data_IF_727732363945
#
_entry.id   IF_727732363945
#
_cell.length_a   1.000
_cell.length_b   1.000
_cell.length_c   1.000
_cell.angle_alpha   90.00
_cell.angle_beta   90.00
_cell.angle_gamma   90.00
#
_symmetry.space_group_name_H-M   'P 1'
#
loop_
_entity.id
_entity.type
_entity.pdbx_description
1 polymer ?
#
# COMPACT_ATOMS: atom_id res chain seq x y z
N UNK A 1 -3.19 0.70 13.94
CA UNK A 1 -2.29 1.36 12.95
C UNK A 1 -0.94 0.88 12.24
N UNK A 2 -0.23 1.41 12.02
CA UNK A 2 0.70 0.90 10.78
C UNK A 2 1.81 0.26 11.60
N UNK A 3 1.87 -0.77 11.59
CA UNK A 3 3.62 -1.79 12.19
C UNK A 3 4.33 -2.11 10.90
N UNK A 4 5.43 -1.50 11.18
CA UNK A 4 6.94 -1.63 10.36
C UNK A 4 7.32 -2.84 10.22
N UNK A 5 7.53 -3.82 8.82
CA UNK A 5 8.28 -4.50 9.23
C UNK A 5 9.52 -4.77 7.87
N UNK A 6 10.45 -5.52 7.87
CA UNK A 6 11.28 -6.30 7.18
C UNK A 6 11.51 -7.68 6.34
N UNK A 7 11.44 -7.91 5.22
CA UNK A 7 11.41 -9.52 5.08
C UNK A 7 13.07 -9.67 4.66
N UNK A 8 13.60 -10.25 5.93
CA UNK A 8 15.06 -10.19 6.17
C UNK A 8 15.50 -10.50 5.08
N UNK A 9 15.26 -11.55 4.24
CA UNK A 9 16.07 -12.26 2.99
C UNK A 9 16.55 -11.75 2.06
N UNK A 10 15.34 -10.91 1.44
CA UNK A 10 14.92 -9.72 0.53
C UNK A 10 15.43 -8.69 0.33
N UNK A 11 15.67 -7.93 1.54
CA UNK A 11 15.60 -6.36 1.80
C UNK A 11 14.70 -5.85 1.44
N UNK A 12 13.46 -6.58 1.77
CA UNK A 12 11.81 -5.76 1.08
C UNK A 12 11.39 -5.05 2.34
N UNK A 13 10.71 -4.01 2.51
CA UNK A 13 10.66 -3.18 3.36
C UNK A 13 8.63 -3.00 2.92
N UNK A 14 7.82 -2.93 4.40
CA UNK A 14 6.73 -2.52 4.13
C UNK A 14 5.53 -2.31 5.99
N UNK A 15 4.61 -1.99 5.61
CA UNK A 15 4.11 -1.88 6.66
C UNK A 15 3.09 -2.67 6.73
N UNK A 16 2.37 -3.11 7.91
CA UNK A 16 0.92 -4.13 8.13
C UNK A 16 0.39 -3.33 8.98
N UNK A 17 -0.96 -3.67 8.30
CA UNK A 17 -2.10 -2.68 9.42
C UNK A 17 -3.48 -3.95 9.29
N UNK A 18 -4.15 -3.44 10.14
CA UNK A 18 -5.83 -4.04 9.87
C UNK A 18 -6.82 -2.87 9.32
N UNK A 19 -7.54 -3.25 8.36
CA UNK A 19 -8.60 -2.66 7.93
C UNK A 19 -10.00 -2.66 9.01
N UNK A 20 -11.03 -2.05 8.56
CA UNK A 20 -12.19 -1.82 9.11
C UNK A 20 -12.86 -2.89 9.81
N UNK A 21 -12.61 -3.89 9.10
CA UNK A 21 -13.28 -5.39 9.67
C UNK A 21 -11.73 -6.28 10.28
N UNK A 22 -11.24 -5.62 10.56
CA UNK A 22 -10.02 -6.37 11.20
C UNK A 22 -9.13 -7.19 9.98
N UNK A 23 -9.39 -7.13 8.98
CA UNK A 23 -8.29 -8.13 7.84
C UNK A 23 -7.14 -7.55 7.71
N UNK A 24 -6.00 -8.30 7.51
CA UNK A 24 -4.54 -8.11 7.80
C UNK A 24 -4.27 -7.81 5.94
N UNK A 25 -3.94 -6.20 6.68
CA UNK A 25 -3.60 -5.41 5.24
C UNK A 25 -2.04 -5.51 5.52
N UNK A 26 -1.54 -4.70 4.22
CA UNK A 26 -0.28 -4.45 3.97
C UNK A 26 -0.17 -3.67 2.90
N UNK A 27 1.21 -2.40 2.98
CA UNK A 27 1.91 -2.13 1.76
C UNK A 27 3.41 -2.40 1.75
N UNK A 28 4.05 -3.04 0.87
CA UNK A 28 5.16 -3.30 0.83
C UNK A 28 5.86 -3.38 -0.68
N UNK A 29 7.15 -3.43 -0.49
CA UNK A 29 7.97 -3.05 -1.95
C UNK A 29 7.57 -3.86 -2.93
N UNK A 30 7.87 -3.58 -3.81
CA UNK A 30 7.46 -5.04 -4.86
C UNK A 30 9.16 -5.41 -5.57
N UNK A 31 9.27 -6.44 -5.58
CA UNK A 31 10.87 -7.04 -6.36
C UNK A 31 11.00 -6.67 -7.63
N UNK A 32 10.44 -6.11 -8.30
CA UNK A 32 10.28 -5.55 -10.21
C UNK A 32 12.00 -4.75 -9.94
N UNK A 33 12.18 -5.12 -11.36
CA UNK A 33 13.72 -4.71 -12.06
C UNK A 33 13.26 -3.51 -12.95
N UNK A 34 13.76 -2.18 -12.57
CA UNK A 34 13.19 -1.20 -14.01
C UNK A 34 12.42 0.01 -13.27
N UNK A 35 11.30 -0.61 -12.70
CA UNK A 35 9.83 0.21 -12.52
C UNK A 35 9.91 0.48 -10.86
N UNK A 36 9.77 1.28 -10.11
CA UNK A 36 9.46 1.36 -8.66
C UNK A 36 7.61 0.52 -8.31
N UNK A 37 7.38 -0.35 -8.10
CA UNK A 37 6.27 -0.71 -7.74
C UNK A 37 6.02 -1.30 -6.39
N UNK A 38 4.58 -1.01 -5.81
CA UNK A 38 4.24 -1.52 -4.17
C UNK A 38 3.17 -2.45 -4.60
N UNK A 39 2.96 -3.69 -3.34
CA UNK A 39 1.81 -3.92 -3.07
C UNK A 39 1.28 -3.34 -2.44
N UNK A 40 -0.32 -3.55 -2.09
CA UNK A 40 -1.16 -2.47 -1.77
C UNK A 40 -2.64 -3.39 -1.17
N UNK A 41 -2.76 -3.65 0.00
CA UNK A 41 -4.31 -4.27 0.06
C UNK A 41 -4.60 -5.65 0.97
N UNK A 42 -5.41 -6.01 0.79
CA UNK A 42 -5.64 -7.05 1.98
C UNK A 42 -4.33 -8.20 1.66
N UNK A 43 -4.19 -9.35 2.40
CA UNK A 43 -2.70 -9.97 2.02
C UNK A 43 -2.91 -10.86 0.90
N UNK A 44 -3.64 -11.75 0.42
CA UNK A 44 -4.32 -12.40 -0.42
C UNK A 44 -4.55 -11.91 -1.65
N UNK A 45 -4.87 -10.93 -1.71
CA UNK A 45 -4.97 -9.68 -3.04
C UNK A 45 -4.96 -8.49 -3.09
N UNK A 46 -3.44 -8.90 -2.65
CA UNK A 46 -2.55 -6.82 -3.03
C UNK A 46 -2.80 -6.53 -4.38
N UNK A 47 -3.19 -5.29 -4.43
CA UNK A 47 -2.76 -4.58 -5.88
C UNK A 47 -1.02 -4.34 -6.31
N UNK A 48 -0.93 -4.53 -7.34
CA UNK A 48 0.63 -4.04 -7.79
C UNK A 48 0.23 -2.65 -8.29
N UNK A 49 0.95 -1.77 -7.97
CA UNK A 49 0.95 -0.02 -8.25
C UNK A 49 2.51 0.43 -8.18
N UNK A 50 2.40 0.91 -9.68
CA UNK A 50 3.53 1.74 -9.79
C UNK A 50 3.07 3.13 -9.63
N UNK A 51 4.43 3.75 -9.92
CA UNK A 51 4.74 5.35 -9.27
C UNK A 51 3.32 6.49 -9.72
N UNK A 52 3.02 5.75 -11.15
CA UNK A 52 1.81 6.75 -12.01
C UNK A 52 0.30 6.51 -11.04
N UNK A 53 -0.02 5.31 -10.85
CA UNK A 53 -1.18 4.46 -10.62
C UNK A 53 -0.99 5.42 -8.84
N UNK A 54 -0.04 5.42 -8.20
CA UNK A 54 -0.12 5.76 -6.85
C UNK A 54 -0.49 7.56 -6.95
N UNK A 55 0.18 7.95 -8.07
CA UNK A 55 0.19 9.60 -7.77
C UNK A 55 -1.65 10.01 -8.45
N UNK A 56 -1.75 9.42 -9.07
CA UNK A 56 -3.62 9.54 -9.49
C UNK A 56 -4.01 8.77 -8.27
N UNK A 57 -4.10 7.82 -7.55
CA UNK A 57 -5.01 7.79 -6.91
C UNK A 57 -4.69 8.72 -5.04
N UNK A 58 -3.50 8.98 -5.15
CA UNK A 58 -2.84 9.85 -3.86
C UNK A 58 -3.69 11.10 -3.73
N UNK A 59 -4.42 11.79 -4.54
CA UNK A 59 -5.16 13.26 -4.48
C UNK A 59 -7.06 12.47 -4.59
N UNK A 60 -7.33 11.68 -4.26
CA UNK A 60 -8.53 11.08 -4.34
C UNK A 60 -8.63 10.74 -3.00
N UNK A 61 -7.48 9.99 -2.68
CA UNK A 61 -7.51 9.62 -0.83
C UNK A 61 -7.02 10.79 -0.25
N UNK A 62 -6.28 11.88 -0.61
CA UNK A 62 -5.94 12.97 -0.13
C UNK A 62 -7.32 13.85 0.31
N UNK A 63 -8.03 13.82 -0.72
CA UNK A 63 -9.27 14.56 -0.18
C UNK A 63 -10.43 13.51 0.49
N UNK A 64 -10.75 12.46 0.38
CA UNK A 64 -11.38 11.59 1.38
C UNK A 64 -10.82 11.73 2.82
N UNK A 65 -9.26 11.96 2.65
CA UNK A 65 -8.80 12.07 4.06
C UNK A 65 -9.20 13.09 5.47
N UNK A 66 -9.35 14.33 3.78
CA UNK A 66 -9.64 16.20 4.31
C UNK A 66 -11.22 16.16 4.73
N UNK A 67 -12.13 15.50 3.69
CA UNK A 67 -13.26 15.60 3.71
C UNK A 67 -14.10 14.95 4.21
N UNK A 68 -13.89 13.51 4.11
CA UNK A 68 -14.61 12.62 3.96
C UNK A 68 -15.47 12.25 1.99
N UNK A 69 -15.11 12.76 1.70
CA UNK A 69 -15.71 12.92 0.47
C UNK A 69 -14.49 12.54 -0.78
N UNK A 70 -14.48 11.90 -1.98
CA UNK A 70 -13.22 12.18 -2.55
C UNK A 70 -14.12 12.38 -4.06
N UNK A 71 -15.32 12.60 -4.41
CA UNK A 71 -15.99 13.08 -6.05
C UNK A 71 -15.98 14.37 -5.64
#
# INVERSE_FOLDING_TARGET
>A
LLERYEVADRGFHGYKFKDCYALDCSIQDSSNVGEPRIWFGVQDKRMLLNQEMVKQLLSLLQKFAETGDYF
#
